data_IF_208768280731
#
_entry.id   IF_208768280731
#
_cell.length_a   1.000
_cell.length_b   1.000
_cell.length_c   1.000
_cell.angle_alpha   90.00
_cell.angle_beta   90.00
_cell.angle_gamma   90.00
#
_symmetry.space_group_name_H-M   'P 1'
#
loop_
_entity.id
_entity.type
_entity.pdbx_description
1 polymer ?
#
# COMPACT_ATOMS: atom_id res chain seq x y z
N UNK A 1 -0.94 -2.46 16.61
CA UNK A 1 -1.96 -4.01 16.38
C UNK A 1 -1.40 -4.37 14.87
N UNK A 2 -1.74 -5.70 14.46
CA UNK A 2 -1.83 -5.84 13.16
C UNK A 2 -2.57 -7.04 13.11
N UNK A 3 -3.10 -7.44 11.71
CA UNK A 3 -4.56 -8.14 11.79
C UNK A 3 -4.10 -9.06 10.68
N UNK A 4 -4.45 -10.26 10.49
CA UNK A 4 -4.83 -11.69 9.66
C UNK A 4 -5.56 -11.46 8.42
N UNK A 5 -5.00 -11.99 6.88
CA UNK A 5 -5.05 -11.78 6.01
C UNK A 5 -5.25 -12.95 5.38
N UNK A 6 -6.73 -13.67 5.04
CA UNK A 6 -7.13 -14.86 4.54
C UNK A 6 -7.97 -14.31 2.92
N UNK A 7 -7.26 -15.24 1.94
CA UNK A 7 -7.43 -15.80 0.51
C UNK A 7 -8.23 -16.57 0.58
N UNK A 8 -9.64 -17.27 0.30
CA UNK A 8 -10.10 -17.74 0.46
C UNK A 8 -10.89 -18.13 -1.33
N UNK A 9 -9.83 -19.31 -1.67
CA UNK A 9 -9.76 -19.37 -3.34
C UNK A 9 -10.39 -18.33 -4.25
N UNK A 10 -9.51 -17.03 -4.19
CA UNK A 10 -10.10 -16.21 -4.74
C UNK A 10 -9.66 -15.97 -6.21
N UNK A 11 -11.03 -15.98 -7.18
CA UNK A 11 -10.63 -15.85 -8.66
C UNK A 11 -11.21 -14.05 -9.02
N UNK A 12 -10.36 -13.95 -10.07
CA UNK A 12 -11.06 -12.83 -10.91
C UNK A 12 -10.27 -12.72 -12.08
N UNK A 13 -12.03 -12.60 -12.95
CA UNK A 13 -12.33 -12.33 -14.40
C UNK A 13 -11.99 -11.13 -14.94
N UNK A 14 -11.24 -10.54 -15.51
CA UNK A 14 -12.01 -9.39 -16.42
C UNK A 14 -12.81 -9.60 -17.45
N UNK A 15 -14.04 -8.65 -17.90
CA UNK A 15 -14.36 -8.70 -18.97
C UNK A 15 -13.84 -8.95 -20.22
N UNK A 16 -14.03 -9.80 -20.84
CA UNK A 16 -12.76 -9.91 -22.11
C UNK A 16 -13.62 -8.77 -23.44
N UNK A 17 -12.49 -7.77 -23.99
CA UNK A 17 -12.77 -7.07 -24.89
C UNK A 17 -13.90 -7.65 -25.63
N UNK A 18 -14.41 -6.69 -26.55
CA UNK A 18 -15.54 -7.14 -27.65
C UNK A 18 -14.44 -8.35 -28.73
N UNK A 19 -15.39 -9.07 -28.34
CA UNK A 19 -14.36 -10.27 -29.82
C UNK A 19 -13.51 -11.54 -29.49
N UNK A 20 -13.07 -11.17 -28.01
CA UNK A 20 -12.30 -12.32 -27.37
C UNK A 20 -13.36 -13.10 -26.74
N UNK A 21 -13.22 -15.07 -26.67
CA UNK A 21 -13.46 -15.91 -25.66
C UNK A 21 -13.29 -15.24 -24.12
N UNK A 22 -13.94 -16.47 -23.63
CA UNK A 22 -13.94 -16.38 -22.00
C UNK A 22 -12.30 -16.29 -21.61
N UNK A 23 -11.51 -14.99 -20.85
CA UNK A 23 -10.62 -15.09 -21.14
C UNK A 23 -9.63 -15.19 -19.91
N UNK A 24 -8.75 -15.71 -19.85
CA UNK A 24 -7.65 -16.00 -18.94
C UNK A 24 -8.13 -15.55 -17.40
N UNK A 25 -8.07 -15.93 -16.22
CA UNK A 25 -8.44 -15.16 -15.33
C UNK A 25 -7.50 -14.58 -14.89
N UNK A 26 -7.07 -13.14 -14.07
CA UNK A 26 -6.30 -12.57 -14.18
C UNK A 26 -5.46 -13.48 -12.40
N UNK A 27 -6.23 -13.93 -11.58
CA UNK A 27 -6.09 -14.72 -10.49
C UNK A 27 -7.10 -15.94 -11.09
N UNK A 28 -6.61 -17.62 -10.17
CA UNK A 28 -7.66 -18.61 -10.33
C UNK A 28 -7.16 -19.05 -9.15
N UNK A 29 -8.51 -18.99 -8.38
CA UNK A 29 -8.68 -20.22 -7.36
C UNK A 29 -7.49 -20.18 -6.37
N UNK A 30 -7.04 -18.78 -6.17
CA UNK A 30 -6.02 -18.35 -4.82
C UNK A 30 -6.41 -18.50 -3.82
N UNK A 31 -5.23 -19.11 -2.89
CA UNK A 31 -6.00 -19.16 -1.79
C UNK A 31 -4.58 -19.04 -0.71
N UNK A 32 -4.44 -18.18 0.46
CA UNK A 32 -3.53 -18.11 1.13
C UNK A 32 -3.99 -17.39 2.32
N UNK A 33 -2.78 -17.73 3.74
CA UNK A 33 -2.95 -16.80 4.69
C UNK A 33 -1.64 -16.54 5.25
N UNK A 34 -1.95 -14.75 5.52
CA UNK A 34 -1.33 -13.99 6.03
C UNK A 34 -1.20 -13.84 7.21
N UNK A 35 -0.31 -14.29 8.28
CA UNK A 35 0.22 -14.07 9.69
C UNK A 35 -0.18 -12.81 10.13
N UNK A 36 -0.43 -12.12 11.03
CA UNK A 36 -0.92 -10.90 11.34
C UNK A 36 0.64 -10.71 12.30
N UNK A 37 1.16 -9.14 11.91
CA UNK A 37 2.60 -8.99 12.37
C UNK A 37 3.78 -9.58 10.95
N UNK A 38 3.23 -10.11 10.11
CA UNK A 38 4.43 -10.86 8.94
C UNK A 38 4.45 -9.90 8.20
N UNK A 39 5.42 -9.66 7.37
CA UNK A 39 5.85 -9.66 6.11
C UNK A 39 5.57 -10.36 4.68
N UNK A 40 4.77 -10.23 4.17
CA UNK A 40 4.71 -11.65 3.21
C UNK A 40 5.40 -10.34 1.54
N UNK A 41 5.91 -11.20 0.70
CA UNK A 41 6.82 -10.64 -0.67
C UNK A 41 5.62 -11.45 -1.82
N UNK A 42 5.02 -11.12 -2.55
CA UNK A 42 4.09 -11.58 -3.67
C UNK A 42 5.38 -11.30 -4.99
N UNK A 43 6.05 -12.36 -5.29
CA UNK A 43 6.96 -12.50 -5.92
C UNK A 43 6.31 -13.21 -7.32
N UNK A 44 6.73 -12.95 -8.73
CA UNK A 44 6.51 -13.13 -10.09
C UNK A 44 6.07 -12.01 -11.26
N UNK A 45 6.44 -13.11 -12.45
CA UNK A 45 6.42 -11.92 -13.88
C UNK A 45 5.27 -10.66 -13.56
N UNK A 46 5.82 -9.94 -14.49
CA UNK A 46 4.93 -8.81 -14.67
C UNK A 46 3.22 -8.94 -15.72
N UNK A 47 2.17 -9.23 -15.00
CA UNK A 47 0.84 -9.75 -15.49
C UNK A 47 0.50 -10.82 -14.71
N UNK A 48 1.07 -11.73 -13.66
CA UNK A 48 0.87 -12.62 -13.32
C UNK A 48 -0.64 -12.77 -11.89
N UNK A 49 -1.09 -11.36 -11.53
CA UNK A 49 -1.98 -11.00 -11.30
C UNK A 49 -1.89 -10.17 -9.81
N UNK A 50 -0.28 -10.41 -9.49
CA UNK A 50 0.09 -9.87 -7.86
C UNK A 50 -0.95 -8.13 -7.54
N UNK A 51 -0.86 -7.43 -8.24
CA UNK A 51 -1.21 -5.76 -7.81
C UNK A 51 -2.81 -6.27 -7.53
N UNK A 52 -3.56 -7.49 -8.79
CA UNK A 52 -4.91 -7.47 -8.30
C UNK A 52 -5.04 -8.23 -7.14
N UNK A 53 -4.32 -9.15 -6.76
CA UNK A 53 -4.62 -9.58 -5.38
C UNK A 53 -4.69 -8.41 -4.15
N UNK A 54 -3.47 -7.35 -4.11
CA UNK A 54 -3.04 -6.38 -3.75
C UNK A 54 -4.18 -5.80 -3.26
N UNK A 55 -5.05 -5.66 -4.45
CA UNK A 55 -6.01 -4.59 -4.20
C UNK A 55 -7.13 -5.32 -4.23
N UNK A 56 -7.49 -6.43 -4.37
CA UNK A 56 -8.47 -7.35 -3.48
C UNK A 56 -8.73 -6.67 -1.99
N UNK A 57 -7.75 -7.25 -1.04
CA UNK A 57 -7.25 -6.71 0.03
C UNK A 57 -8.16 -4.93 0.76
N UNK A 58 -8.03 -3.89 -0.09
CA UNK A 58 -8.69 -2.71 0.02
C UNK A 58 -9.78 -2.54 -1.00
N UNK A 59 -10.62 -3.49 -1.33
CA UNK A 59 -11.65 -3.60 -2.32
C UNK A 59 -11.63 -2.50 -3.16
N UNK A 60 -10.66 -2.50 -3.70
CA UNK A 60 -10.19 -1.50 -5.20
C UNK A 60 -10.38 -2.28 -6.52
N UNK A 61 -10.25 -4.00 -6.08
CA UNK A 61 -10.91 -4.67 -7.28
C UNK A 61 -11.66 -5.94 -6.22
N UNK A 62 -13.11 -6.15 -6.63
CA UNK A 62 -13.53 -7.20 -5.83
C UNK A 62 -13.39 -8.38 -6.58
N UNK A 63 -13.34 -9.88 -5.97
CA UNK A 63 -12.49 -10.70 -6.39
C UNK A 63 -14.31 -11.17 -7.26
N UNK A 64 -14.15 -11.85 -8.20
CA UNK A 64 -15.48 -12.50 -9.12
C UNK A 64 -15.75 -13.65 -8.51
N UNK A 65 -15.19 -14.37 -8.16
CA UNK A 65 -15.89 -15.49 -6.33
C UNK A 65 -14.17 -15.63 -5.25
N UNK A 66 -14.83 -16.40 -4.26
CA UNK A 66 -14.10 -16.70 -2.79
C UNK A 66 -14.29 -15.49 -2.38
N UNK A 67 -13.55 -15.02 -1.52
CA UNK A 67 -13.94 -14.09 -0.51
C UNK A 67 -12.43 -13.53 0.37
N UNK A 68 -11.91 -12.69 0.83
CA UNK A 68 -10.67 -11.84 1.22
C UNK A 68 -11.62 -11.54 2.93
N UNK A 69 -10.69 -12.70 3.81
CA UNK A 69 -11.07 -11.70 4.86
C UNK A 69 -9.85 -11.01 5.66
N UNK A 70 -10.01 -10.19 6.81
CA UNK A 70 -9.08 -9.65 7.87
C UNK A 70 -9.94 -9.92 8.95
N UNK A 71 -9.11 -10.67 9.87
CA UNK A 71 -8.99 -11.04 11.23
C UNK A 71 -10.40 -12.20 11.06
N UNK A 72 -10.54 -13.29 10.28
CA UNK A 72 -11.57 -13.98 9.77
C UNK A 72 -13.56 -13.29 9.52
N UNK A 73 -13.13 -11.95 9.14
CA UNK A 73 -14.79 -11.25 8.73
C UNK A 73 -14.11 -10.72 7.51
N UNK A 74 -15.05 -11.57 6.39
CA UNK A 74 -15.20 -11.01 5.29
C UNK A 74 -15.06 -9.46 5.06
N UNK A 75 -14.27 -9.01 4.21
CA UNK A 75 -14.19 -7.54 4.10
C UNK A 75 -15.26 -6.97 2.87
N UNK A 76 -16.01 -7.93 1.87
CA UNK A 76 -16.96 -7.74 1.89
C UNK A 76 -18.53 -7.14 2.37
N UNK A 77 -18.73 -7.23 3.64
CA UNK A 77 -19.31 -7.20 4.79
C UNK A 77 -19.41 -5.55 5.40
N UNK A 78 -17.66 -5.01 4.81
CA UNK A 78 -17.57 -4.35 5.96
C UNK A 78 -17.67 -2.70 4.51
N UNK A 79 -18.18 -0.98 4.85
CA UNK A 79 -17.96 -0.22 4.51
C UNK A 79 -16.45 0.28 3.89
N UNK A 80 -16.68 0.49 2.42
CA UNK A 80 -15.19 0.26 1.71
C UNK A 80 -14.59 1.40 1.70
N UNK A 81 -15.01 2.09 2.24
CA UNK A 81 -14.63 3.76 2.33
C UNK A 81 -13.92 3.79 3.63
N UNK A 82 -14.44 2.97 4.95
CA UNK A 82 -13.94 3.09 6.17
C UNK A 82 -13.02 1.58 6.11
N UNK A 83 -12.84 0.77 5.44
CA UNK A 83 -11.96 -0.68 4.77
C UNK A 83 -10.66 0.25 4.26
N UNK A 84 -10.88 1.16 2.91
CA UNK A 84 -9.74 1.81 2.42
C UNK A 84 -8.71 2.90 3.28
N UNK A 85 -9.72 3.37 4.29
CA UNK A 85 -8.85 4.34 5.01
C UNK A 85 -8.30 3.64 6.33
N UNK A 86 -8.60 2.44 7.11
CA UNK A 86 -7.80 1.38 8.02
C UNK A 86 -6.54 0.90 7.35
N UNK A 87 -6.46 0.88 5.78
CA UNK A 87 -5.77 0.00 5.59
C UNK A 87 -4.34 0.75 4.65
N UNK A 88 -3.00 1.24 5.09
CA UNK A 88 -2.13 1.88 4.22
C UNK A 88 -1.68 1.06 2.99
N UNK A 89 -2.11 2.15 2.28
CA UNK A 89 -1.56 1.83 0.62
C UNK A 89 -0.33 2.79 -0.31
N UNK A 90 1.02 1.76 -0.38
CA UNK A 90 1.69 2.79 -0.97
C UNK A 90 1.86 2.08 -2.76
N UNK A 91 1.33 3.30 -3.80
CA UNK A 91 1.51 3.08 -5.18
C UNK A 91 3.30 2.89 -5.59
N UNK A 92 3.36 2.33 -6.78
CA UNK A 92 4.40 2.18 -7.50
C UNK A 92 4.98 3.87 -7.90
N UNK A 93 4.46 4.71 -7.83
CA UNK A 93 4.77 5.67 -8.41
C UNK A 93 3.75 6.99 -7.30
N UNK A 94 4.18 6.68 -6.10
CA UNK A 94 4.11 7.46 -4.55
C UNK A 94 2.19 7.40 -5.07
N UNK A 95 1.77 8.43 -5.91
CA UNK A 95 0.66 8.52 -6.09
C UNK A 95 0.19 10.06 -5.17
N UNK A 96 1.49 11.02 -5.30
CA UNK A 96 0.98 12.06 -4.41
C UNK A 96 0.03 12.85 -5.22
N UNK A 97 -0.85 14.05 -4.56
CA UNK A 97 -1.65 14.76 -5.10
C UNK A 97 -0.51 16.07 -5.48
N UNK A 98 -0.67 16.21 -6.95
CA UNK A 98 0.36 16.96 -7.24
C UNK A 98 -0.01 18.59 -6.94
N UNK A 99 -1.40 19.13 -6.27
CA UNK A 99 -1.52 20.53 -5.89
C UNK A 99 -1.85 20.62 -4.38
N UNK A 100 -1.26 19.28 -3.54
CA UNK A 100 -1.00 19.71 -2.08
C UNK A 100 0.39 19.39 -2.25
N UNK A 101 0.63 19.91 -0.76
CA UNK A 101 1.95 20.27 -0.22
C UNK A 101 2.53 19.21 0.43
N UNK A 102 3.97 18.44 0.40
CA UNK A 102 4.22 17.26 1.27
C UNK A 102 3.35 17.18 2.39
N UNK A 103 3.20 17.94 3.36
CA UNK A 103 2.56 17.75 4.94
C UNK A 103 1.14 17.70 4.63
N UNK A 104 0.20 17.98 3.62
CA UNK A 104 -0.90 17.94 3.68
C UNK A 104 -1.08 16.65 2.53
N UNK A 105 -0.02 15.88 1.58
CA UNK A 105 0.02 14.67 1.13
C UNK A 105 -0.10 13.49 2.88
N UNK A 106 0.84 13.64 3.66
CA UNK A 106 0.73 12.83 4.61
C UNK A 106 -0.24 12.59 5.96
N UNK A 107 -0.68 14.36 6.27
CA UNK A 107 -2.06 14.11 6.68
C UNK A 107 -3.18 13.58 6.18
N UNK A 108 -3.47 13.77 5.02
CA UNK A 108 -4.35 13.38 4.40
C UNK A 108 -5.42 11.92 4.21
N UNK A 109 -5.04 11.01 5.18
CA UNK A 109 -5.75 10.26 5.55
C UNK A 109 -6.49 10.25 6.99
N UNK A 110 -5.34 10.56 7.68
CA UNK A 110 -6.30 10.91 9.27
C UNK A 110 -6.58 11.98 9.60
N UNK A 111 -6.69 13.12 9.00
CA UNK A 111 -7.63 14.20 8.53
C UNK A 111 -8.93 13.75 8.08
N UNK A 112 -9.66 12.68 7.18
CA UNK A 112 -10.54 11.89 6.63
C UNK A 112 -11.04 11.53 7.77
N UNK A 113 -10.44 10.75 8.87
CA UNK A 113 -10.84 9.96 9.60
C UNK A 113 -11.09 10.97 11.04
N UNK A 114 -10.91 12.19 11.04
CA UNK A 114 -11.41 13.43 12.17
C UNK A 114 -10.69 13.90 12.59
N UNK A 115 -9.17 13.19 12.83
CA UNK A 115 -7.83 13.17 13.85
C UNK A 115 -7.80 14.78 13.75
N UNK A 116 -7.38 15.34 14.76
CA UNK A 116 -7.03 16.87 15.13
C UNK A 116 -6.21 17.32 13.92
N UNK A 117 -5.99 18.75 13.65
CA UNK A 117 -5.34 18.82 12.72
C UNK A 117 -3.46 19.36 13.89
N UNK A 118 -3.71 19.32 14.49
CA UNK A 118 -2.08 19.54 15.50
C UNK A 118 -1.50 18.28 15.79
N UNK A 119 -2.57 17.22 16.11
CA UNK A 119 -1.80 15.43 16.09
C UNK A 119 -1.84 15.15 14.68
N UNK A 120 -2.44 15.33 13.75
CA UNK A 120 -2.30 14.79 12.38
C UNK A 120 -0.82 15.56 11.73
N UNK A 121 -0.20 17.06 12.14
CA UNK A 121 0.86 17.62 12.19
C UNK A 121 2.22 16.85 12.91
N UNK A 122 2.00 16.32 13.74
CA UNK A 122 2.79 16.49 14.31
C UNK A 122 3.27 14.60 13.82
N UNK A 123 2.45 13.91 14.21
CA UNK A 123 2.39 12.59 13.10
C UNK A 123 3.32 12.66 12.29
N UNK A 124 2.91 13.68 11.46
CA UNK A 124 3.20 13.67 10.35
C UNK A 124 4.99 13.89 9.76
N UNK A 125 5.23 15.23 11.10
CA UNK A 125 6.55 15.47 10.92
C UNK A 125 7.28 14.58 11.82
N UNK A 126 7.06 13.67 12.34
CA UNK A 126 7.70 12.83 13.13
C UNK A 126 7.98 11.05 12.08
N UNK A 127 6.68 10.80 11.43
CA UNK A 127 7.35 10.17 10.22
C UNK A 127 8.31 10.63 9.16
N UNK A 128 8.15 11.94 9.00
CA UNK A 128 9.44 12.43 7.94
C UNK A 128 10.44 12.58 8.42
N UNK A 129 10.60 12.01 9.94
CA UNK A 129 12.20 12.24 10.51
C UNK A 129 12.19 10.47 10.55
N UNK A 130 11.11 9.91 10.92
CA UNK A 130 11.49 7.91 11.05
C UNK A 130 12.09 7.65 9.53
N UNK A 131 11.27 8.62 7.88
CA UNK A 131 11.68 8.07 6.79
C UNK A 131 13.04 8.88 6.23
N UNK A 132 13.62 9.52 7.33
CA UNK A 132 15.14 10.19 6.57
C UNK A 132 14.64 11.81 5.48
N UNK A 133 13.66 11.95 5.77
CA UNK A 133 12.85 13.45 5.02
C UNK A 133 13.09 14.76 5.88
N UNK A 134 13.93 15.41 5.54
CA UNK A 134 14.16 16.72 6.06
C UNK A 134 12.81 17.36 6.38
N UNK A 135 12.62 18.00 7.63
CA UNK A 135 11.09 18.85 7.63
C UNK A 135 10.73 20.42 6.47
N UNK A 136 12.14 20.65 6.31
CA UNK A 136 11.97 21.98 5.30
C UNK A 136 11.13 21.32 4.05
N UNK A 137 10.93 20.03 3.78
CA UNK A 137 9.99 19.60 2.48
C UNK A 137 8.95 19.55 2.93
N UNK A 138 8.36 19.54 4.11
CA UNK A 138 7.00 19.93 4.38
C UNK A 138 6.42 20.88 3.58
N UNK A 139 6.38 22.31 3.29
CA UNK A 139 6.10 23.01 2.75
C UNK A 139 6.03 22.64 1.11
N UNK A 140 6.85 22.10 0.66
CA UNK A 140 6.99 21.60 -1.00
C UNK A 140 6.10 20.91 -1.57
N UNK A 141 5.85 21.00 -2.67
CA UNK A 141 4.73 20.38 -3.51
C UNK A 141 5.53 18.99 -4.46
N UNK A 142 4.89 18.05 -4.50
CA UNK A 142 5.52 16.67 -5.07
C UNK A 142 6.52 16.93 -6.46
N UNK A 143 6.26 18.09 -7.33
CA UNK A 143 7.12 18.52 -8.41
C UNK A 143 8.52 19.20 -8.23
N UNK A 144 8.61 19.47 -6.72
CA UNK A 144 9.99 19.87 -6.24
C UNK A 144 10.68 18.96 -5.76
N UNK A 145 10.40 17.22 -5.33
CA UNK A 145 10.73 16.35 -4.98
C UNK A 145 11.36 15.22 -5.88
N UNK A 146 12.52 14.67 -5.32
CA UNK A 146 13.24 13.64 -6.15
C UNK A 146 12.42 12.52 -6.35
N UNK A 147 12.66 11.46 -6.98
CA UNK A 147 11.70 10.13 -7.09
C UNK A 147 12.21 9.54 -5.81
N UNK A 148 13.19 9.32 -4.89
CA UNK A 148 12.84 8.46 -3.72
C UNK A 148 12.50 9.92 -2.91
N UNK A 149 12.60 11.02 -2.64
CA UNK A 149 11.54 12.11 -1.64
C UNK A 149 10.11 11.46 -2.00
N UNK A 150 9.65 11.64 -3.26
CA UNK A 150 8.39 11.39 -3.54
C UNK A 150 7.60 10.08 -3.15
N UNK A 151 8.54 8.87 -3.09
CA UNK A 151 8.80 8.26 -2.63
C UNK A 151 8.12 7.29 -0.81
N UNK A 152 9.56 7.90 -0.60
CA UNK A 152 9.37 8.48 1.15
C UNK A 152 7.60 9.40 1.67
N UNK A 153 7.65 10.16 0.83
CA UNK A 153 6.36 11.12 1.27
C UNK A 153 4.78 9.92 1.25
N UNK A 154 4.93 9.01 0.41
CA UNK A 154 4.06 8.12 -0.33
C UNK A 154 4.10 7.17 0.67
N UNK A 155 4.98 6.25 1.41
CA UNK A 155 5.16 5.99 2.44
C UNK A 155 4.90 6.53 3.29
N UNK A 156 5.07 7.86 4.11
CA UNK A 156 4.61 8.85 5.34
C UNK A 156 2.96 8.63 5.08
N UNK A 157 2.70 8.88 4.10
CA UNK A 157 1.48 8.89 4.19
C UNK A 157 0.56 8.07 4.54
N UNK A 158 1.01 6.13 3.69
CA UNK A 158 0.69 5.14 4.22
C UNK A 158 0.19 4.85 5.48
N UNK A 159 1.45 5.29 6.31
CA UNK A 159 1.35 5.06 7.57
C UNK A 159 1.13 6.14 9.01
N UNK A 160 0.65 7.15 7.82
CA UNK A 160 0.07 8.19 8.92
C UNK A 160 -1.04 8.34 9.81
N UNK A 161 -2.45 6.98 9.21
CA UNK A 161 -3.49 6.75 9.96
C UNK A 161 -3.31 5.52 10.84
N UNK A 162 -1.44 5.21 11.02
CA UNK A 162 -1.55 3.93 11.98
C UNK A 162 -2.21 2.73 11.52
N UNK A 163 -1.89 2.26 10.28
CA UNK A 163 -3.13 0.84 9.63
C UNK A 163 -1.98 -0.44 10.40
N UNK A 164 -3.28 -1.33 10.62
CA UNK A 164 -2.53 -2.23 10.42
C UNK A 164 -2.15 -3.18 9.96
N UNK A 165 -2.45 -3.08 8.96
CA UNK A 165 -2.26 -3.62 7.16
C UNK A 165 -1.58 -2.09 6.57
N UNK A 166 -0.65 -2.77 5.51
CA UNK A 166 0.16 -1.96 4.87
C UNK A 166 0.61 -2.61 3.74
N UNK A 167 -0.56 -2.45 2.81
CA UNK A 167 -0.28 -3.27 1.36
C UNK A 167 1.11 -1.99 0.17
N UNK A 168 2.03 -2.55 -0.54
CA UNK A 168 3.03 -1.96 -1.15
C UNK A 168 3.29 -2.59 -2.44
N UNK A 169 2.59 -1.75 -3.86
CA UNK A 169 2.92 -2.30 -5.20
C UNK A 169 3.49 -1.43 -6.04
N UNK A 170 4.95 -2.33 -5.85
CA UNK A 170 6.04 -1.93 -6.93
C UNK A 170 6.85 -0.73 -6.05
N UNK A 171 6.93 -0.78 -4.74
CA UNK A 171 7.06 0.65 -4.22
C UNK A 171 8.36 1.07 -4.43
N UNK A 172 9.46 0.60 -4.89
CA UNK A 172 10.56 0.72 -5.72
C UNK A 172 10.81 1.17 -7.19
N UNK A 173 10.00 0.71 -7.85
CA UNK A 173 10.22 0.25 -9.57
C UNK A 173 10.02 1.39 -10.24
N UNK A 174 9.77 2.35 -9.62
CA UNK A 174 10.50 3.97 -10.49
C UNK A 174 11.33 4.86 -10.22
N UNK A 175 12.06 4.12 -8.93
CA UNK A 175 13.70 4.98 -8.62
C UNK A 175 15.13 4.43 -9.11
N UNK A 176 15.85 5.17 -9.03
CA UNK A 176 17.07 4.96 -9.39
C UNK A 176 17.58 4.13 -8.64
N UNK A 177 18.40 2.48 -9.32
CA UNK A 177 19.26 1.17 -8.63
C UNK A 177 19.97 1.79 -7.22
N UNK A 178 20.30 2.53 -6.89
CA UNK A 178 21.39 2.94 -6.25
C UNK A 178 20.31 3.56 -4.76
N UNK A 179 19.45 4.22 -5.12
CA UNK A 179 18.62 4.77 -4.68
C UNK A 179 17.55 3.67 -3.74
N UNK A 180 17.34 2.83 -4.83
CA UNK A 180 16.31 1.76 -4.79
C UNK A 180 17.14 0.55 -3.78
N UNK A 181 17.97 0.33 -3.97
CA UNK A 181 18.80 -0.31 -2.27
C UNK A 181 18.78 -0.03 -0.78
N UNK A 182 19.00 1.96 -1.19
CA UNK A 182 19.14 2.28 0.15
C UNK A 182 17.42 2.05 0.63
N UNK A 183 16.66 2.57 -0.07
CA UNK A 183 14.86 2.38 0.59
C UNK A 183 14.86 1.01 0.62
N UNK A 184 15.06 0.41 0.10
CA UNK A 184 15.24 -1.40 0.35
C UNK A 184 15.56 -1.56 1.88
N UNK A 185 16.73 -1.08 1.94
CA UNK A 185 17.86 -1.11 4.09
C UNK A 185 16.50 -0.56 4.50
N UNK A 186 16.31 0.22 4.35
CA UNK A 186 15.41 1.47 5.05
C UNK A 186 14.12 1.01 5.71
N UNK A 187 13.37 0.52 4.18
CA UNK A 187 11.83 -0.68 4.67
C UNK A 187 12.19 -1.67 5.21
N UNK A 188 12.98 -2.47 5.42
CA UNK A 188 13.56 -3.84 6.54
C UNK A 188 14.10 -3.23 7.94
N UNK A 189 14.48 -2.44 8.13
CA UNK A 189 14.45 -1.28 9.01
C UNK A 189 13.50 -1.10 10.03
N UNK A 190 12.09 -0.04 9.10
CA UNK A 190 11.22 0.10 9.58
C UNK A 190 10.28 -1.10 9.76
N UNK A 191 10.16 -2.24 8.76
CA UNK A 191 9.47 -3.08 8.99
C UNK A 191 9.80 -3.96 10.56
N UNK A 192 11.05 -3.93 11.09
CA UNK A 192 11.01 -4.36 12.50
C UNK A 192 10.92 -3.39 13.45
N UNK A 193 10.62 -2.62 13.52
CA UNK A 193 9.90 -1.19 14.28
C UNK A 193 8.30 -1.52 14.06
N UNK A 194 7.57 -1.87 12.98
CA UNK A 194 6.44 -1.34 12.80
C UNK A 194 5.56 -3.13 13.13
N UNK A 195 4.88 -2.98 14.54
CA UNK A 195 4.30 -4.03 14.40
C UNK A 195 2.71 -4.20 13.55
N UNK A 196 3.43 -4.27 11.91
CA UNK A 196 2.03 -4.59 10.89
C UNK A 196 2.03 -5.74 9.80
N UNK A 197 1.02 -6.20 9.69
CA UNK A 197 1.38 -6.56 8.41
C UNK A 197 1.27 -6.18 7.26
N UNK A 198 2.22 -6.59 6.45
CA UNK A 198 2.56 -6.08 4.91
C UNK A 198 2.57 -7.11 4.02
N UNK A 199 1.90 -6.26 3.23
CA UNK A 199 2.12 -7.59 1.96
C UNK A 199 3.02 -6.34 0.57
N UNK A 200 3.56 -7.01 0.30
CA UNK A 200 4.63 -6.46 -0.89
C UNK A 200 5.19 -7.32 -2.25
N UNK A 201 3.79 -6.24 -2.89
CA UNK A 201 4.54 -6.66 -4.44
C UNK A 201 6.08 -6.26 -4.66
N UNK A 202 6.77 -7.12 -5.43
CA UNK A 202 7.70 -6.97 -6.97
C UNK A 202 7.98 -7.83 -7.59
N UNK A 203 9.00 -7.38 -8.75
CA UNK A 203 9.45 -7.90 -9.73
C UNK A 203 10.96 -8.21 -9.76
N UNK A 204 11.11 -7.52 -8.67
CA UNK A 204 12.85 -7.54 -8.01
C UNK A 204 13.25 -8.82 -7.30
N UNK A 205 14.23 -9.73 -7.52
CA UNK A 205 14.61 -10.58 -6.98
C UNK A 205 15.83 -10.62 -5.92
N UNK A 206 16.69 -9.44 -6.53
CA UNK A 206 17.90 -9.00 -5.31
C UNK A 206 17.96 -8.62 -3.87
#
# INVERSE_FOLDING_TARGET
MSSTIIFDAVTKLYPAGRGAGSGTPAVDSFSARIEAGTTTVLLGSSGCGKTTLLRMVNRMVEPSSGAVLIDDEDIAARDAVALRRSIGYVMQNAGLLPHRRVIDNITLVPRLQGTDRRDCRQRALELMDMLDLDRDLAGRYPHQLSGGQAQRVGVARALAADPEVLLMDEPFGAVDPLVRRELQREMVRIQAELDKTIIFVTHDVD
#
